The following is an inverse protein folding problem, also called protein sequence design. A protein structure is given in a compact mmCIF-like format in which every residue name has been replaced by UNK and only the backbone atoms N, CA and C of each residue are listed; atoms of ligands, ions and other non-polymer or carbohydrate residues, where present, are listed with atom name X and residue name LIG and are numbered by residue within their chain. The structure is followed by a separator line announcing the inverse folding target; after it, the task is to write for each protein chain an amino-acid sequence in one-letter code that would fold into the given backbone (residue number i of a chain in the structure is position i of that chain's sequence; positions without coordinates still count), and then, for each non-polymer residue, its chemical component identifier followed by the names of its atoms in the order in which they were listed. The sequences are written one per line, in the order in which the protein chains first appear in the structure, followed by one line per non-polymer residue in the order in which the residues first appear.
data_IF_792716426100
#
_entry.id   IF_792716426100
#
_cell.length_a   1.000
_cell.length_b   1.000
_cell.length_c   1.000
_cell.angle_alpha   90.00
_cell.angle_beta   90.00
_cell.angle_gamma   90.00
#
_symmetry.space_group_name_H-M   'P 1'
#
loop_
_entity.id
_entity.type
_entity.pdbx_description
1 polymer ?
#
# COMPACT_ATOMS: atom_id res chain seq x y z
N UNK A 1 -9.07 -11.37 -0.59
CA UNK A 1 -7.67 -11.33 -0.41
C UNK A 1 -7.66 -10.16 0.72
N UNK A 2 -6.62 -10.15 1.48
CA UNK A 2 -6.35 -9.06 2.23
C UNK A 2 -5.33 -8.44 2.36
N UNK A 3 -5.23 -7.27 2.69
CA UNK A 3 -4.09 -6.09 2.37
C UNK A 3 -3.09 -5.50 3.89
N UNK A 4 -1.88 -4.93 3.93
CA UNK A 4 -1.27 -4.82 4.91
C UNK A 4 -1.90 -3.01 5.65
N UNK A 5 -2.54 -2.81 4.61
CA UNK A 5 -3.06 -1.05 4.96
C UNK A 5 -4.41 -1.37 5.84
N UNK A 6 -4.12 -1.01 6.87
CA UNK A 6 -5.23 -1.12 8.33
C UNK A 6 -6.54 -0.10 7.81
N UNK A 7 -5.99 1.26 7.07
CA UNK A 7 -7.19 2.30 6.91
C UNK A 7 -7.66 2.34 5.65
N UNK A 8 -7.78 0.91 4.72
CA UNK A 8 -8.12 0.76 4.00
C UNK A 8 -9.57 1.46 3.89
N UNK A 9 -10.46 0.62 4.01
CA UNK A 9 -11.66 1.12 4.53
C UNK A 9 -12.27 2.77 4.71
N UNK A 10 -11.27 3.52 5.51
CA UNK A 10 -11.31 4.52 5.98
C UNK A 10 -11.19 5.48 4.61
N UNK A 11 -9.76 5.22 4.39
CA UNK A 11 -9.10 6.27 2.92
C UNK A 11 -10.01 6.25 1.69
N UNK A 12 -10.06 4.51 0.97
CA UNK A 12 -10.80 4.59 -0.45
C UNK A 12 -12.27 5.43 -0.04
N UNK A 13 -12.54 5.73 -1.48
CA UNK A 13 -13.75 6.37 -1.60
C UNK A 13 -14.76 5.41 -2.99
N UNK A 14 -15.98 5.25 -3.05
CA UNK A 14 -16.68 4.62 -4.35
C UNK A 14 -15.80 5.58 -5.24
N UNK A 15 -16.23 4.61 -6.54
CA UNK A 15 -14.98 5.23 -8.11
C UNK A 15 -13.62 4.86 -7.53
N UNK A 16 -12.76 5.10 -6.83
CA UNK A 16 -11.57 4.78 -6.28
C UNK A 16 -10.82 3.38 -6.92
N UNK A 17 -9.62 4.11 -7.61
CA UNK A 17 -8.72 2.59 -8.21
C UNK A 17 -7.86 1.92 -7.37
N UNK A 18 -7.70 0.58 -7.26
CA UNK A 18 -6.98 -0.03 -6.52
C UNK A 18 -6.02 -0.80 -7.75
N UNK A 19 -4.65 -0.90 -8.26
CA UNK A 19 -3.84 -0.81 -8.63
C UNK A 19 -3.18 -2.69 -7.83
N UNK A 20 -3.78 -3.81 -8.12
CA UNK A 20 -2.55 -4.89 -7.96
C UNK A 20 -1.68 -5.17 -8.50
N UNK A 21 -0.52 -5.54 -8.65
CA UNK A 21 0.64 -6.53 -9.07
C UNK A 21 1.30 -5.10 -10.17
N UNK A 22 1.22 -3.73 -10.02
CA UNK A 22 1.98 -3.30 -10.27
C UNK A 22 1.01 -2.82 -11.39
N UNK A 23 -0.75 -3.04 -11.22
CA UNK A 23 -2.03 -2.26 -12.72
C UNK A 23 -1.95 -3.50 -13.33
N UNK A 24 -1.56 -4.81 -13.08
CA UNK A 24 -1.53 -6.54 -13.43
C UNK A 24 -3.34 -6.75 -13.44
N UNK A 25 -3.32 -6.28 -12.38
CA UNK A 25 -4.90 -6.54 -11.72
C UNK A 25 -5.40 -5.19 -11.37
N UNK A 26 -6.26 -4.78 -12.15
CA UNK A 26 -7.34 -3.40 -11.36
C UNK A 26 -8.35 -3.94 -10.98
N UNK A 27 -8.85 -3.02 -10.02
CA UNK A 27 -9.93 -3.29 -8.72
C UNK A 27 -10.63 -1.70 -8.79
N UNK A 28 -11.80 -1.78 -9.34
CA UNK A 28 -12.81 -0.70 -9.08
C UNK A 28 -13.41 -0.44 -7.77
N UNK A 29 -13.46 -0.16 -6.65
CA UNK A 29 -14.64 0.60 -5.64
C UNK A 29 -15.77 0.65 -5.50
N UNK A 30 -16.52 -0.45 -5.45
CA UNK A 30 -17.83 -0.22 -5.47
C UNK A 30 -18.49 0.31 -4.21
N UNK A 31 -18.10 -0.15 -2.98
CA UNK A 31 -18.56 0.45 -1.60
C UNK A 31 -17.37 -0.16 -0.32
N UNK A 32 -17.19 1.00 0.90
CA UNK A 32 -16.23 0.79 1.74
C UNK A 32 -17.17 0.26 2.78
N UNK A 33 -17.15 -0.29 3.72
CA UNK A 33 -17.59 -0.72 5.09
C UNK A 33 -16.89 -0.29 6.20
N UNK A 34 -16.53 0.71 6.93
CA UNK A 34 -15.85 1.26 7.86
C UNK A 34 -15.78 0.36 9.22
N UNK A 35 -17.37 -0.24 9.17
CA UNK A 35 -16.94 -0.99 10.76
C UNK A 35 -16.61 -2.14 10.40
N UNK A 36 -16.23 -3.08 9.35
CA UNK A 36 -15.97 -3.96 8.86
C UNK A 36 -14.89 -4.02 8.74
N UNK A 37 -14.05 -2.84 8.33
CA UNK A 37 -13.05 -2.64 7.28
C UNK A 37 -12.70 -2.95 6.12
N UNK A 38 -14.20 -3.97 5.38
CA UNK A 38 -13.96 -4.71 4.29
C UNK A 38 -14.34 -3.31 3.30
N UNK A 39 -13.55 -3.34 1.69
CA UNK A 39 -14.00 -2.93 0.78
C UNK A 39 -14.60 -3.64 -0.18
N UNK A 40 -15.74 -3.63 -0.90
CA UNK A 40 -15.74 -4.59 -1.96
C UNK A 40 -15.70 -3.30 -3.29
N UNK A 41 -15.13 -4.43 -4.28
CA UNK A 41 -14.38 -4.09 -5.30
C UNK A 41 -14.97 -4.74 -6.97
N UNK A 42 -15.47 -4.15 -8.01
CA UNK A 42 -15.30 -4.89 -8.72
C UNK A 42 -13.75 -5.07 -9.86
N UNK A 43 -13.52 -6.42 -10.35
CA UNK A 43 -12.23 -6.83 -11.01
C UNK A 43 -12.71 -6.37 -11.98
N UNK A 44 -11.77 -5.42 -13.08
CA UNK A 44 -11.79 -4.69 -14.05
C UNK A 44 -11.28 -5.49 -15.25
N UNK A 45 -10.44 -6.35 -14.79
CA UNK A 45 -9.72 -7.72 -15.85
C UNK A 45 -9.19 -8.83 -15.43
N UNK A 46 -9.10 -9.91 -15.97
CA UNK A 46 -8.71 -10.95 -15.39
C UNK A 46 -7.41 -11.45 -15.37
N UNK A 47 -6.60 -11.51 -14.63
CA UNK A 47 -5.00 -12.03 -14.25
C UNK A 47 -5.11 -13.02 -13.17
N UNK A 48 -3.81 -13.42 -13.06
CA UNK A 48 -3.73 -14.42 -11.89
C UNK A 48 -2.82 -13.10 -10.60
N UNK A 49 -3.58 -13.65 -9.42
CA UNK A 49 -3.09 -12.90 -8.49
C UNK A 49 -1.62 -13.43 -7.57
N UNK A 50 -0.26 -13.65 -7.97
CA UNK A 50 0.71 -14.27 -6.85
C UNK A 50 0.73 -13.87 -5.57
N UNK A 51 1.20 -14.13 -4.37
CA UNK A 51 1.32 -13.80 -3.17
C UNK A 51 1.83 -13.00 -2.67
N UNK A 52 1.63 -11.67 -1.84
CA UNK A 52 2.72 -10.61 -1.66
C UNK A 52 2.96 -9.88 -2.41
N UNK A 53 2.01 -9.70 -3.48
CA UNK A 53 1.92 -8.80 -4.71
C UNK A 53 1.80 -7.20 -3.92
N UNK A 54 2.55 -6.05 -4.68
CA UNK A 54 1.91 -4.67 -4.00
C UNK A 54 0.57 -4.20 -4.51
N UNK A 55 0.12 -3.43 -3.83
CA UNK A 55 -1.04 -2.42 -3.86
C UNK A 55 -0.49 -0.93 -4.10
N UNK A 56 -1.05 -0.67 -5.17
CA UNK A 56 -1.31 1.18 -5.11
C UNK A 56 -2.81 1.37 -5.23
N UNK A 57 -3.00 2.53 -4.47
CA UNK A 57 -4.11 3.41 -4.41
C UNK A 57 -4.16 4.69 -5.15
N UNK A 58 -5.26 4.93 -6.21
CA UNK A 58 -4.90 5.87 -6.52
C UNK A 58 -5.95 7.40 -6.59
N UNK A 59 -5.28 8.18 -6.19
CA UNK A 59 -5.67 9.26 -6.03
C UNK A 59 -6.42 9.53 -4.20
N UNK A 60 -5.48 8.62 -3.71
CA UNK A 60 -5.54 8.41 -1.82
C UNK A 60 -4.45 8.89 -0.95
N UNK A 61 -4.96 9.81 -0.44
CA UNK A 61 -3.62 10.22 0.72
C UNK A 61 -3.53 9.31 1.62
N UNK A 62 -2.45 8.46 1.34
CA UNK A 62 -1.84 7.36 2.15
C UNK A 62 -1.37 7.96 3.73
N UNK A 63 -1.51 7.60 4.83
CA UNK A 63 -1.09 8.17 5.77
C UNK A 63 -0.18 6.73 6.50
N UNK A 64 0.63 6.92 5.57
CA UNK A 64 1.93 5.96 6.35
C UNK A 64 3.17 6.69 7.13
N UNK A 65 3.65 6.29 8.03
CA UNK A 65 4.95 6.80 8.47
C UNK A 65 5.85 6.59 7.73
N UNK A 66 6.24 7.73 7.25
CA UNK A 66 7.64 7.84 6.38
C UNK A 66 8.93 7.05 6.45
N UNK A 67 9.18 6.50 7.58
CA UNK A 67 10.07 5.63 8.29
C UNK A 67 9.54 4.58 8.99
N UNK A 68 9.65 3.18 8.29
CA UNK A 68 9.21 2.36 9.55
C UNK A 68 10.17 2.19 10.66
N UNK A 69 9.87 1.36 11.87
CA UNK A 69 11.27 0.97 12.64
C UNK A 69 12.32 0.38 12.15
N UNK A 70 12.17 -0.35 10.96
CA UNK A 70 13.57 -0.97 10.33
C UNK A 70 14.50 -0.21 9.77
N UNK A 71 13.52 0.93 9.32
CA UNK A 71 14.41 1.63 8.58
C UNK A 71 15.16 3.08 9.40
N UNK A 72 15.12 3.14 10.71
CA UNK A 72 15.54 4.11 11.94
C UNK A 72 16.77 3.06 11.98
N UNK A 73 16.46 1.65 12.64
CA UNK A 73 17.50 0.72 12.73
C UNK A 73 18.51 0.34 11.89
N UNK A 74 18.29 0.56 10.50
CA UNK A 74 19.63 0.63 9.75
C UNK A 74 20.04 2.02 9.50
N UNK A 75 19.30 2.91 9.58
CA UNK A 75 20.32 3.88 9.57
C UNK A 75 21.20 4.51 10.92
N UNK A 76 19.97 3.82 11.78
CA UNK A 76 21.24 4.64 13.21
C UNK A 76 22.17 3.23 13.45
N UNK A 77 22.11 2.01 13.36
CA UNK A 77 23.07 0.71 13.89
C UNK A 77 23.95 0.62 12.61
N UNK A 78 23.40 0.75 11.43
CA UNK A 78 24.03 0.46 10.18
C UNK A 78 24.68 1.78 8.90
N UNK A 79 24.05 2.74 8.63
CA UNK A 79 24.23 3.87 7.93
C UNK A 79 25.19 4.52 8.72
N UNK A 80 25.05 5.19 9.75
CA UNK A 80 25.58 5.86 10.64
C UNK A 80 27.48 5.51 10.97
N UNK A 81 27.50 4.55 11.42
CA UNK A 81 28.69 3.93 11.71
C UNK A 81 29.30 3.50 10.18
N UNK A 82 28.63 3.06 9.28
CA UNK A 82 29.29 3.15 7.73
C UNK A 82 29.47 4.72 7.08
N UNK A 83 29.47 5.66 8.02
CA UNK A 83 28.97 6.89 7.18
C UNK A 83 28.65 7.49 6.08
N UNK A 84 27.97 6.51 5.65
CA UNK A 84 27.06 6.87 4.38
C UNK A 84 26.45 8.74 4.21
N UNK A 85 26.98 8.88 2.60
CA UNK A 85 26.73 10.02 2.52
C UNK A 85 25.37 10.21 1.76
N UNK A 86 24.48 9.52 1.33
CA UNK A 86 22.98 9.40 0.88
C UNK A 86 22.22 8.31 1.80
N UNK A 87 20.81 8.77 1.49
CA UNK A 87 19.62 7.63 1.68
C UNK A 87 18.73 7.82 0.72
N UNK A 88 18.77 6.32 -0.24
CA UNK A 88 17.36 6.92 -0.89
C UNK A 88 16.43 6.08 -0.50
N UNK A 89 15.09 6.71 0.14
CA UNK A 89 13.72 6.56 1.16
C UNK A 89 13.10 5.67 -0.27
N UNK A 90 12.29 4.84 -0.21
CA UNK A 90 11.58 4.06 -0.43
C UNK A 90 9.87 4.21 -0.06
N UNK A 91 8.99 4.73 -0.24
CA UNK A 91 7.49 4.93 -0.09
C UNK A 91 6.38 3.68 -0.66
#
# INVERSE_FOLDING_TARGET
ISMSYKKLAEDLKPNSAILCADGTITLMVLACDKKSGLVRCRCENSAVLGERKNVNLLGVIIDLPTLIEKDKEDILKWGIPNKIIMIALSF
#
